data_IF_970573396011
#
_entry.id   IF_970573396011
#
_cell.length_a   1.000
_cell.length_b   1.000
_cell.length_c   1.000
_cell.angle_alpha   90.00
_cell.angle_beta   90.00
_cell.angle_gamma   90.00
#
_symmetry.space_group_name_H-M   'P 1'
#
loop_
_entity.id
_entity.type
_entity.pdbx_description
1 polymer ?
#
# COMPACT_ATOMS: atom_id res chain seq x y z
N UNK A 1 -1.72 14.57 -6.95
CA UNK A 1 -2.31 14.38 -7.78
C UNK A 1 -2.73 13.20 -7.32
N UNK A 2 -4.51 12.84 -7.45
CA UNK A 2 -5.47 11.83 -6.96
C UNK A 2 -5.79 10.91 -8.54
N UNK A 3 -4.72 9.87 -8.26
CA UNK A 3 -5.49 8.75 -9.34
C UNK A 3 -6.55 7.77 -8.96
N UNK A 4 -7.22 7.44 -9.57
CA UNK A 4 -8.01 6.01 -9.19
C UNK A 4 -7.73 4.58 -10.56
N UNK A 5 -7.02 4.15 -9.85
CA UNK A 5 -6.72 2.81 -10.86
C UNK A 5 -7.97 1.32 -11.06
N UNK A 6 -8.15 1.35 -11.93
CA UNK A 6 -9.65 0.02 -12.22
C UNK A 6 -8.67 -0.98 -12.57
N UNK A 7 -9.37 -2.09 -12.00
CA UNK A 7 -8.70 -3.44 -12.21
C UNK A 7 -10.07 -4.23 -12.74
N UNK A 8 -9.90 -5.30 -14.28
CA UNK A 8 -10.55 -6.24 -14.39
C UNK A 8 -10.73 -7.79 -13.96
N UNK A 9 -9.39 -7.45 -12.90
CA UNK A 9 -9.42 -8.25 -12.22
C UNK A 9 -9.33 -8.35 -10.90
N UNK A 10 -10.26 -9.20 -9.82
CA UNK A 10 -10.35 -8.93 -7.99
C UNK A 10 -8.85 -8.22 -7.62
N UNK A 11 -8.94 -7.24 -6.62
CA UNK A 11 -7.56 -6.53 -6.27
C UNK A 11 -7.07 -7.67 -5.17
N UNK A 12 -8.04 -8.13 -4.35
CA UNK A 12 -7.86 -9.06 -3.13
C UNK A 12 -7.56 -10.75 -3.70
N UNK A 13 -6.24 -11.30 -3.41
CA UNK A 13 -6.53 -12.34 -4.09
C UNK A 13 -6.04 -13.34 -3.19
N UNK A 14 -7.02 -13.99 -2.88
CA UNK A 14 -7.36 -15.11 -1.73
C UNK A 14 -5.92 -16.07 -2.16
N UNK A 15 -5.22 -16.87 -2.97
CA UNK A 15 -3.84 -17.29 -3.18
C UNK A 15 -2.94 -16.62 -2.54
N UNK A 16 -2.87 -15.19 -2.39
CA UNK A 16 -1.71 -14.51 -2.03
C UNK A 16 -1.46 -13.85 -0.53
N UNK A 17 -2.69 -14.57 0.03
CA UNK A 17 -2.97 -14.48 1.64
C UNK A 17 -2.49 -15.10 2.54
N UNK A 18 -1.47 -14.88 3.38
CA UNK A 18 -1.16 -15.55 4.45
C UNK A 18 -1.87 -16.54 5.36
N UNK A 19 -3.35 -15.95 5.57
CA UNK A 19 -4.43 -16.31 6.41
C UNK A 19 -5.61 -16.01 6.22
N UNK A 20 -6.84 -16.84 6.68
CA UNK A 20 -8.16 -16.44 6.28
C UNK A 20 -8.04 -14.89 7.23
N UNK A 21 -7.65 -14.84 8.44
CA UNK A 21 -8.11 -13.57 9.08
C UNK A 21 -7.43 -12.18 8.38
N UNK A 22 -6.07 -12.41 7.51
CA UNK A 22 -5.84 -11.43 7.01
C UNK A 22 -6.58 -10.85 6.04
N UNK A 23 -7.50 -11.83 5.45
CA UNK A 23 -8.39 -11.74 4.71
C UNK A 23 -9.18 -10.92 4.69
N UNK A 24 -10.03 -11.36 5.41
CA UNK A 24 -11.19 -10.77 6.49
C UNK A 24 -10.86 -9.64 6.62
N UNK A 25 -9.83 -9.24 7.59
CA UNK A 25 -9.07 -7.89 7.68
C UNK A 25 -8.99 -6.79 6.35
N UNK A 26 -8.60 -7.08 5.78
CA UNK A 26 -8.57 -6.45 4.23
C UNK A 26 -9.52 -6.54 3.42
N UNK A 27 -10.62 -7.13 3.48
CA UNK A 27 -12.17 -7.17 3.24
C UNK A 27 -12.79 -6.22 4.45
N UNK A 28 -12.93 -5.94 5.91
CA UNK A 28 -13.20 -5.28 6.38
C UNK A 28 -12.61 -4.25 6.59
N UNK A 29 -11.43 -3.51 6.34
CA UNK A 29 -10.65 -2.03 6.86
C UNK A 29 -10.18 -1.81 5.42
N UNK A 30 -10.10 -2.60 4.24
CA UNK A 30 -8.92 -2.26 3.04
C UNK A 30 -7.52 -2.42 3.56
N UNK A 31 -6.69 -1.95 2.04
CA UNK A 31 -5.64 -1.89 2.37
C UNK A 31 -5.11 -0.40 2.09
N UNK A 32 -3.56 -0.26 2.64
CA UNK A 32 -3.07 1.14 2.93
C UNK A 32 -1.43 1.08 2.36
N UNK A 33 -1.31 1.88 1.89
CA UNK A 33 0.55 1.83 2.56
C UNK A 33 1.23 3.07 1.43
N UNK A 34 2.56 2.90 1.66
CA UNK A 34 3.24 4.12 1.39
C UNK A 34 4.35 3.32 0.59
N UNK A 35 4.97 3.98 -0.65
CA UNK A 35 5.60 3.66 -1.70
C UNK A 35 6.53 4.60 -1.92
N UNK A 36 7.97 4.33 -1.99
CA UNK A 36 9.14 5.66 -2.63
C UNK A 36 9.13 6.60 -1.22
N UNK A 37 9.13 5.85 0.03
CA UNK A 37 9.17 7.25 1.01
C UNK A 37 10.32 7.71 1.04
N UNK A 38 10.39 8.86 1.17
CA UNK A 38 11.64 9.63 1.37
C UNK A 38 11.95 9.53 2.91
N UNK A 39 13.24 10.08 3.62
CA UNK A 39 14.11 9.37 4.13
C UNK A 39 13.33 10.95 5.48
N UNK A 40 13.00 11.78 5.07
CA UNK A 40 12.67 13.14 5.85
C UNK A 40 11.32 12.80 6.12
N UNK A 41 10.02 12.30 5.28
CA UNK A 41 8.66 11.40 5.64
C UNK A 41 8.89 10.60 6.60
N UNK A 42 9.98 9.70 6.17
CA UNK A 42 9.99 8.40 7.17
C UNK A 42 9.90 8.87 8.60
N UNK A 43 11.23 9.63 8.84
CA UNK A 43 11.48 10.56 9.67
C UNK A 43 10.42 11.11 10.74
N UNK A 44 9.55 12.03 10.28
CA UNK A 44 8.74 12.83 10.62
C UNK A 44 7.48 11.81 10.92
N UNK A 45 6.98 10.72 9.98
CA UNK A 45 6.28 9.57 10.38
C UNK A 45 6.52 9.17 12.13
N UNK A 46 7.79 8.90 11.82
CA UNK A 46 8.12 8.14 13.28
C UNK A 46 8.21 9.03 14.54
N UNK A 47 8.58 10.30 14.07
CA UNK A 47 8.62 11.63 15.19
C UNK A 47 6.98 11.71 15.53
N UNK A 48 6.00 11.35 14.91
CA UNK A 48 4.50 11.59 15.48
C UNK A 48 3.67 10.16 16.21
N UNK A 49 5.03 9.11 15.61
CA UNK A 49 4.15 7.98 16.08
C UNK A 49 3.28 7.18 15.06
N UNK A 50 3.11 7.91 13.79
CA UNK A 50 2.63 7.33 12.59
C UNK A 50 3.24 6.70 12.10
N UNK A 51 4.07 5.89 12.38
CA UNK A 51 5.03 4.88 11.44
C UNK A 51 4.27 3.48 11.66
N UNK A 52 3.97 3.04 10.20
CA UNK A 52 3.26 1.70 10.25
C UNK A 52 3.99 0.38 10.96
N UNK A 53 5.05 0.61 11.74
CA UNK A 53 4.91 -0.70 12.92
C UNK A 53 4.01 -1.12 13.73
N UNK A 54 2.99 -0.01 13.88
CA UNK A 54 1.66 -0.21 14.91
C UNK A 54 0.84 -0.66 14.10
N UNK A 55 0.25 -0.91 12.51
CA UNK A 55 -0.35 -1.13 12.14
C UNK A 55 -0.34 -3.26 11.57
N UNK A 56 1.13 -3.02 11.84
CA UNK A 56 1.67 -5.05 11.90
C UNK A 56 1.22 -5.42 13.01
N UNK A 57 0.45 -4.87 14.06
CA UNK A 57 -0.13 -5.66 15.00
C UNK A 57 -1.09 -6.93 14.73
N UNK A 58 -0.10 -8.16 14.50
CA UNK A 58 -0.75 -9.37 14.52
C UNK A 58 0.40 -10.47 14.38
N UNK A 59 1.64 -10.06 13.72
CA UNK A 59 2.68 -11.44 13.70
C UNK A 59 4.12 -11.02 14.35
N UNK A 60 3.82 -11.91 15.83
CA UNK A 60 5.08 -11.93 16.07
C UNK A 60 6.39 -10.94 15.74
N UNK A 61 6.31 -10.30 17.32
CA UNK A 61 7.24 -10.52 17.91
C UNK A 61 9.42 -9.86 17.63
N UNK A 62 9.25 -9.41 16.12
CA UNK A 62 10.19 -9.53 15.52
C UNK A 62 10.84 -7.95 14.78
N UNK A 63 11.21 -7.12 15.53
CA UNK A 63 11.54 -6.20 15.27
C UNK A 63 12.58 -6.14 13.49
N UNK A 64 11.71 -6.31 12.51
CA UNK A 64 12.21 -6.37 11.03
C UNK A 64 12.49 -4.80 10.22
N UNK A 65 13.90 -4.83 10.09
CA UNK A 65 14.18 -3.58 9.39
C UNK A 65 12.92 -3.00 8.24
N UNK A 66 12.81 -1.84 7.70
CA UNK A 66 12.07 -1.78 6.85
C UNK A 66 12.87 -1.83 5.12
N UNK A 67 13.23 -2.70 4.92
CA UNK A 67 13.84 -2.94 3.40
C UNK A 67 12.55 -3.16 2.30
N UNK A 68 13.08 -2.60 1.46
CA UNK A 68 11.89 -2.53 0.51
C UNK A 68 11.43 -3.95 -0.31
N UNK A 69 12.01 -5.18 0.39
CA UNK A 69 12.31 -5.95 -0.42
C UNK A 69 11.23 -7.08 0.18
N UNK A 70 10.32 -6.71 1.19
CA UNK A 70 9.74 -7.38 1.79
C UNK A 70 8.35 -7.92 1.20
N UNK A 71 8.25 -6.82 -0.04
CA UNK A 71 6.51 -6.63 -0.43
C UNK A 71 6.38 -8.03 -1.82
N UNK A 72 7.51 -8.78 -1.78
CA UNK A 72 7.09 -10.20 -2.07
C UNK A 72 6.28 -11.00 -2.15
N UNK A 73 5.52 -10.62 -0.75
CA UNK A 73 4.36 -12.06 -0.68
C UNK A 73 3.57 -10.84 0.62
N UNK A 74 1.66 -11.07 0.06
CA UNK A 74 0.90 -10.62 0.54
C UNK A 74 0.04 -10.11 -0.28
N UNK A 75 -1.11 -9.68 0.32
CA UNK A 75 -2.53 -9.20 -0.09
C UNK A 75 -2.25 -7.90 -1.23
N UNK A 76 -1.42 -7.09 -1.00
CA UNK A 76 -0.96 -5.79 -1.37
C UNK A 76 -0.04 -5.95 -2.55
N UNK A 77 0.69 -7.18 -2.72
CA UNK A 77 2.18 -7.56 -3.69
C UNK A 77 1.54 -6.67 -4.77
N UNK A 78 0.35 -7.00 -5.94
CA UNK A 78 0.41 -6.91 -6.85
C UNK A 78 -0.52 -5.42 -7.26
N UNK A 79 -0.85 -4.80 -6.29
CA UNK A 79 -0.93 -3.35 -6.23
C UNK A 79 0.71 -2.34 -6.01
N UNK A 80 1.42 -2.85 -4.86
CA UNK A 80 2.87 -2.60 -5.01
C UNK A 80 3.35 -3.02 -6.07
N UNK A 81 3.70 -3.94 -6.32
CA UNK A 81 4.18 -3.95 -7.58
C UNK A 81 3.84 -3.25 -9.22
N UNK A 82 2.33 -3.10 -9.48
CA UNK A 82 2.03 -2.12 -9.87
C UNK A 82 2.06 -0.87 -9.95
N UNK A 83 2.16 -0.14 -8.77
CA UNK A 83 2.37 1.25 -8.03
C UNK A 83 4.38 1.88 -8.60
N UNK A 84 5.23 0.58 -7.89
CA UNK A 84 6.60 0.99 -8.12
C UNK A 84 6.94 1.13 -9.45
N UNK A 85 6.16 0.15 -10.92
CA UNK A 85 6.43 0.00 -11.98
C UNK A 85 6.02 0.88 -12.89
N UNK A 86 4.82 1.62 -12.55
CA UNK A 86 4.24 3.00 -13.04
C UNK A 86 4.61 4.21 -12.38
N UNK A 87 4.92 4.30 -11.49
CA UNK A 87 5.69 5.54 -11.11
C UNK A 87 6.95 5.03 -10.81
N UNK A 88 8.18 5.09 -10.81
CA UNK A 88 9.46 4.95 -10.59
C UNK A 88 10.14 6.03 -9.93
N UNK A 89 11.07 5.34 -8.62
CA UNK A 89 12.04 5.93 -8.35
C UNK A 89 13.01 6.86 -8.39
N UNK A 90 13.60 6.35 -9.82
CA UNK A 90 14.52 6.67 -11.03
C UNK A 90 13.58 8.05 -11.83
N UNK A 91 12.46 8.05 -12.09
CA UNK A 91 11.68 9.42 -12.76
C UNK A 91 11.32 10.44 -11.62
N UNK A 92 12.18 10.26 -10.07
CA UNK A 92 11.74 11.34 -9.28
C UNK A 92 10.22 11.65 -8.83
N UNK A 93 10.06 9.62 -8.13
CA UNK A 93 8.18 9.58 -7.85
C UNK A 93 8.46 9.11 -6.77
N UNK A 94 8.04 9.74 -5.28
CA UNK A 94 8.73 9.74 -4.23
C UNK A 94 7.48 9.92 -3.21
N UNK A 95 7.46 9.45 -1.69
CA UNK A 95 6.28 10.01 -1.28
C UNK A 95 4.95 9.50 -1.65
N UNK A 96 4.88 8.55 -2.25
CA UNK A 96 3.34 7.98 -2.87
C UNK A 96 2.78 7.07 -1.64
N UNK A 97 1.05 7.30 -1.78
CA UNK A 97 0.29 6.99 -0.49
C UNK A 97 -0.73 6.43 -1.81
N UNK A 98 -1.18 4.78 -1.26
CA UNK A 98 -2.20 4.30 -1.53
C UNK A 98 -3.05 3.92 -1.13
N UNK A 99 -4.93 3.34 -1.43
CA UNK A 99 -5.81 3.03 -0.33
C UNK A 99 -6.03 1.94 -1.32
N UNK A 100 -6.87 0.87 -1.17
CA UNK A 100 -7.84 0.27 -1.35
C UNK A 100 -8.88 0.62 -0.74
N UNK A 101 -9.93 0.87 -0.38
CA UNK A 101 -10.99 1.19 0.34
C UNK A 101 -11.64 -0.17 0.01
N UNK A 102 -12.25 -0.57 1.72
CA UNK A 102 -13.26 -1.51 1.66
C UNK A 102 -14.52 -1.64 0.86
N UNK A 103 -14.97 -2.58 0.50
CA UNK A 103 -16.38 -2.77 -0.43
C UNK A 103 -17.60 -2.25 0.33
N UNK A 104 -17.49 -1.67 1.85
CA UNK A 104 -18.51 -1.05 2.15
C UNK A 104 -18.08 0.47 2.26
N UNK A 105 -17.05 1.02 1.79
CA UNK A 105 -16.85 2.54 1.86
C UNK A 105 -16.64 3.23 0.18
N UNK A 106 -16.94 1.84 -1.01
CA UNK A 106 -17.05 1.73 -2.13
C UNK A 106 -17.96 2.40 -2.94
N UNK A 107 -17.92 3.54 -3.78
CA UNK A 107 -18.82 3.57 -4.70
C UNK A 107 -19.92 3.46 -5.61
N UNK A 108 -18.94 2.34 -5.87
CA UNK A 108 -18.55 1.56 -7.23
C UNK A 108 -18.17 0.27 -6.57
N UNK A 109 -18.57 -0.86 -5.61
CA UNK A 109 -18.63 -1.77 -5.24
C UNK A 109 -18.29 -2.75 -6.62
N UNK A 110 -18.74 -2.85 -7.66
CA UNK A 110 -18.51 -3.90 -8.53
C UNK A 110 -17.73 -3.89 -9.38
N UNK A 111 -16.75 -2.50 -9.33
CA UNK A 111 -15.55 -2.13 -10.06
C UNK A 111 -14.72 -1.98 -9.26
N UNK A 112 -14.12 -3.23 -9.24
CA UNK A 112 -12.48 -3.25 -8.52
C UNK A 112 -11.53 -1.90 -8.71
N UNK A 113 -10.98 -1.45 -7.29
CA UNK A 113 -10.22 0.41 -7.89
C UNK A 113 -9.71 0.14 -6.56
N UNK A 114 -8.23 1.32 -6.72
CA UNK A 114 -7.65 1.33 -5.65
C UNK A 114 -7.38 2.97 -5.58
N UNK A 115 -6.75 3.91 -4.55
CA UNK A 115 -6.57 4.93 -5.13
C UNK A 115 -5.18 5.18 -5.11
N UNK A 116 -4.59 5.79 -6.01
CA UNK A 116 -2.97 6.73 -5.16
C UNK A 116 -2.57 8.52 -5.51
N UNK A 117 -2.22 9.02 -4.46
CA UNK A 117 -1.87 10.24 -4.44
C UNK A 117 -0.62 9.79 -4.77
N UNK A 118 -0.19 10.75 -5.80
CA UNK A 118 1.08 10.65 -6.36
C UNK A 118 1.61 12.10 -6.26
N UNK A 119 2.49 12.58 -5.96
CA UNK A 119 3.52 13.92 -6.11
C UNK A 119 3.82 14.22 -7.56
N UNK A 120 3.96 15.20 -7.58
CA UNK A 120 4.78 15.37 -9.29
C UNK A 120 6.17 15.26 -8.84
N UNK A 121 6.83 14.57 -10.22
CA UNK A 121 8.09 14.45 -9.92
C UNK A 121 8.90 15.53 -9.67
N UNK A 122 9.58 15.50 -9.07
CA UNK A 122 11.27 16.65 -8.48
C UNK A 122 11.96 15.54 -9.97
N UNK A 123 12.27 16.79 -10.89
CA UNK A 123 13.02 16.91 -12.24
C UNK A 123 14.71 17.09 -11.02
N UNK A 124 15.24 16.66 -11.06
CA UNK A 124 16.62 17.21 -10.42
C UNK A 124 17.84 17.50 -11.70
#
# INVERSE_FOLDING_TARGET
RHLVVWSRLPLLNPNLCNSRTEMNLALDRGLSGFINLSRDLRSKLEYFKLSFKEQKMMRNGCEVSVDEEEAEFGLEQEIVKFIKNRWRIEEGYFDLMWILNPIQLQSCPTLPHFHVFVKKPIHL
#
